data_IF_206561693205
#
_entry.id   IF_206561693205
#
_cell.length_a   1.000
_cell.length_b   1.000
_cell.length_c   1.000
_cell.angle_alpha   90.00
_cell.angle_beta   90.00
_cell.angle_gamma   90.00
#
_symmetry.space_group_name_H-M   'P 1'
#
loop_
_entity.id
_entity.type
_entity.pdbx_description
1 polymer ?
#
# COMPACT_ATOMS: atom_id res chain seq x y z
N UNK A 1 -29.38 19.40 5.18
CA UNK A 1 -27.83 19.13 5.85
C UNK A 1 -27.13 17.87 6.21
N UNK A 2 -26.57 17.18 5.47
CA UNK A 2 -26.01 15.84 5.76
C UNK A 2 -25.04 15.53 6.68
N UNK A 3 -25.32 15.23 7.99
CA UNK A 3 -24.43 14.87 8.94
C UNK A 3 -23.53 14.18 8.28
N UNK A 4 -21.84 14.82 7.64
CA UNK A 4 -21.04 14.08 7.47
C UNK A 4 -20.55 12.93 8.52
N UNK A 5 -20.36 11.83 8.66
CA UNK A 5 -19.45 11.51 9.86
C UNK A 5 -17.92 11.95 9.76
N UNK A 6 -17.62 11.45 11.41
CA UNK A 6 -16.32 12.51 12.23
C UNK A 6 -15.23 11.25 11.32
N UNK A 7 -15.24 9.90 10.98
CA UNK A 7 -14.81 9.62 9.82
C UNK A 7 -14.57 9.97 8.86
N UNK A 8 -15.27 10.15 8.31
CA UNK A 8 -14.88 11.24 6.68
C UNK A 8 -14.39 12.88 6.68
N UNK A 9 -14.68 13.20 7.86
CA UNK A 9 -14.09 14.52 8.57
C UNK A 9 -12.70 14.08 9.06
N UNK A 10 -12.11 13.44 9.51
CA UNK A 10 -10.71 13.00 9.98
C UNK A 10 -9.99 12.51 8.39
N UNK A 11 -10.53 11.76 7.61
CA UNK A 11 -10.34 11.04 6.65
C UNK A 11 -9.63 12.15 5.44
N UNK A 12 -10.69 13.07 5.45
CA UNK A 12 -9.87 14.52 4.80
C UNK A 12 -8.87 15.12 4.85
N UNK A 13 -8.89 15.46 6.89
CA UNK A 13 -7.94 16.16 7.40
C UNK A 13 -6.51 15.90 7.41
N UNK A 14 -6.45 14.06 7.39
CA UNK A 14 -5.54 13.46 7.32
C UNK A 14 -5.04 13.14 6.21
N UNK A 15 -6.18 13.22 4.94
CA UNK A 15 -5.16 13.23 3.71
C UNK A 15 -5.00 14.41 3.12
N UNK A 16 -5.04 15.73 3.37
CA UNK A 16 -4.55 17.77 3.02
C UNK A 16 -3.20 17.37 3.89
N UNK A 17 -3.01 16.53 5.51
CA UNK A 17 -2.02 16.63 6.72
C UNK A 17 -0.75 15.91 5.28
N UNK A 18 -0.80 14.44 5.04
CA UNK A 18 -0.08 13.85 4.32
C UNK A 18 0.32 14.53 2.68
N UNK A 19 -0.81 14.91 2.09
CA UNK A 19 -0.39 15.96 0.72
C UNK A 19 0.64 17.11 1.29
N UNK A 20 0.19 17.83 2.42
CA UNK A 20 0.97 19.11 2.33
C UNK A 20 2.82 18.81 3.04
N UNK A 21 2.82 17.88 3.76
CA UNK A 21 4.04 17.47 4.54
C UNK A 21 5.13 17.04 3.35
N UNK A 22 3.86 15.78 2.10
CA UNK A 22 4.91 15.02 1.40
C UNK A 22 6.29 14.09 1.96
N UNK A 23 6.33 13.60 3.50
CA UNK A 23 7.04 12.81 3.96
C UNK A 23 6.11 11.74 5.17
N UNK A 24 6.97 10.96 5.21
CA UNK A 24 6.31 10.39 6.30
C UNK A 24 6.04 10.21 7.08
N UNK A 25 4.87 10.31 8.12
CA UNK A 25 4.44 10.72 9.25
C UNK A 25 3.68 9.72 10.10
N UNK A 26 4.59 9.72 11.26
CA UNK A 26 4.08 8.80 12.97
C UNK A 26 2.22 9.16 12.98
N UNK A 27 1.79 8.58 13.09
CA UNK A 27 0.81 8.38 14.22
C UNK A 27 0.47 9.61 15.39
N UNK A 28 1.20 9.79 16.38
CA UNK A 28 1.49 10.74 16.92
C UNK A 28 2.05 12.06 16.42
N UNK A 29 2.35 12.08 15.38
CA UNK A 29 2.72 13.30 13.96
C UNK A 29 0.95 13.80 13.74
N UNK A 30 0.40 12.59 13.15
CA UNK A 30 -0.63 12.87 12.59
C UNK A 30 -1.79 13.75 13.45
N UNK A 31 -1.68 13.25 14.64
CA UNK A 31 -2.27 13.02 15.55
C UNK A 31 -2.52 14.82 16.26
N UNK A 32 -1.08 15.22 16.47
CA UNK A 32 -0.51 17.04 16.83
C UNK A 32 -1.11 17.75 15.55
N UNK A 33 -1.26 17.54 14.63
CA UNK A 33 -1.34 18.40 13.14
C UNK A 33 -2.91 18.15 12.98
N UNK A 34 -3.15 16.82 13.51
CA UNK A 34 -4.84 17.22 13.52
C UNK A 34 -6.09 18.09 15.00
N UNK A 35 -4.83 17.91 16.07
CA UNK A 35 -5.11 18.92 16.93
C UNK A 35 -4.70 20.82 16.57
N UNK A 36 -3.81 20.74 16.33
CA UNK A 36 -4.07 21.79 16.14
C UNK A 36 -4.19 22.73 14.73
N UNK A 37 -4.97 21.95 13.75
CA UNK A 37 -6.26 21.86 13.16
C UNK A 37 -7.69 22.16 13.89
N UNK A 38 -7.58 22.16 14.98
CA UNK A 38 -8.96 21.85 15.95
C UNK A 38 -9.95 20.97 15.83
N UNK A 39 -8.85 19.92 15.55
CA UNK A 39 -9.83 18.41 15.34
C UNK A 39 -9.60 17.65 16.58
N UNK A 40 -10.26 17.25 17.70
CA UNK A 40 -9.73 17.32 19.12
C UNK A 40 -10.97 16.10 19.53
N UNK A 41 -12.02 16.23 19.05
CA UNK A 41 -13.41 15.25 19.23
C UNK A 41 -13.44 14.16 18.07
N UNK A 42 -12.30 13.21 18.73
CA UNK A 42 -12.79 11.65 18.16
C UNK A 42 -12.49 11.21 18.84
N UNK A 43 -12.44 9.73 18.81
CA UNK A 43 -12.49 8.24 19.25
C UNK A 43 -10.84 7.66 18.63
N UNK A 44 -10.00 6.99 19.61
CA UNK A 44 -8.80 6.32 18.87
C UNK A 44 -9.56 5.31 17.83
N UNK A 45 -10.53 4.47 17.88
CA UNK A 45 -11.21 4.20 17.32
C UNK A 45 -11.15 4.63 15.46
N UNK A 46 -11.92 5.79 15.88
CA UNK A 46 -12.11 6.88 14.36
C UNK A 46 -10.61 7.09 13.56
N UNK A 47 -9.59 7.29 14.51
CA UNK A 47 -8.33 7.70 13.77
C UNK A 47 -7.70 5.98 13.21
N UNK A 48 -7.87 5.46 13.54
CA UNK A 48 -6.94 3.89 12.95
C UNK A 48 -8.18 3.45 11.75
N UNK A 49 -9.31 3.73 11.89
CA UNK A 49 -10.60 3.11 10.93
C UNK A 49 -9.88 4.44 9.52
N UNK A 50 -9.86 5.83 9.80
CA UNK A 50 -9.61 7.03 8.84
C UNK A 50 -8.41 6.90 8.32
N UNK A 51 -7.27 5.75 9.13
CA UNK A 51 -5.90 5.81 8.77
C UNK A 51 -6.02 4.62 7.56
N UNK A 52 -6.82 3.76 7.65
CA UNK A 52 -6.83 1.97 6.51
C UNK A 52 -7.96 2.90 5.46
N UNK A 53 -8.73 3.92 5.89
CA UNK A 53 -9.56 4.14 4.64
C UNK A 53 -8.37 5.11 3.68
N UNK A 54 -8.00 5.64 4.47
CA UNK A 54 -6.52 6.45 3.50
C UNK A 54 -5.55 5.56 2.57
N UNK A 55 -5.00 4.08 2.99
CA UNK A 55 -4.65 3.54 2.54
C UNK A 55 -5.29 3.27 0.76
N UNK A 56 -6.51 3.00 1.54
CA UNK A 56 -7.32 2.76 0.27
C UNK A 56 -7.33 4.21 -0.54
N UNK A 57 -6.98 5.16 -0.42
CA UNK A 57 -6.66 6.46 -1.62
C UNK A 57 -5.63 6.00 -2.54
N UNK A 58 -5.53 6.78 -3.75
CA UNK A 58 -4.59 6.53 -4.34
C UNK A 58 -3.28 7.53 -4.25
N UNK A 59 -2.39 7.13 -4.11
CA UNK A 59 -1.29 8.07 -4.15
C UNK A 59 -0.47 8.03 -2.54
N UNK A 60 -1.38 7.32 -1.33
CA UNK A 60 -1.30 7.11 0.18
C UNK A 60 -0.55 5.61 0.27
N UNK A 61 0.60 5.68 1.04
CA UNK A 61 0.75 4.37 1.31
C UNK A 61 1.58 4.63 3.12
N UNK A 62 1.71 3.02 3.81
CA UNK A 62 2.40 3.13 5.26
C UNK A 62 3.62 2.23 5.03
N UNK A 63 4.96 3.31 4.88
CA UNK A 63 6.37 2.80 3.98
C UNK A 63 6.98 2.00 5.49
N UNK A 64 6.03 2.27 6.93
CA UNK A 64 6.93 1.37 7.76
C UNK A 64 5.41 1.47 8.39
N UNK A 65 5.63 0.48 9.35
CA UNK A 65 4.23 0.42 11.06
C UNK A 65 3.96 1.74 11.60
N UNK A 66 2.76 1.85 11.34
CA UNK A 66 2.83 3.04 11.85
C UNK A 66 3.01 4.82 11.27
N UNK A 67 3.31 4.71 10.06
CA UNK A 67 4.04 5.52 9.43
C UNK A 67 3.08 5.67 8.26
N UNK A 68 2.45 6.95 7.83
CA UNK A 68 1.64 7.30 6.48
C UNK A 68 2.17 8.40 5.56
N UNK A 69 2.20 8.26 4.23
CA UNK A 69 3.04 9.00 3.31
C UNK A 69 2.22 9.79 2.25
N UNK A 70 1.65 10.41 1.60
CA UNK A 70 1.36 10.75 0.53
C UNK A 70 2.55 11.06 -0.44
N UNK A 71 2.86 9.92 -1.68
CA UNK A 71 3.58 10.25 -2.64
C UNK A 71 3.27 10.32 -3.78
N UNK A 72 2.24 11.06 -3.81
CA UNK A 72 1.51 12.21 -5.44
C UNK A 72 0.53 10.61 -6.20
N UNK A 73 -0.87 10.92 -6.49
CA UNK A 73 -1.36 10.60 -6.96
C UNK A 73 -1.66 11.77 -8.43
N UNK A 74 -1.02 11.23 -9.74
CA UNK A 74 -1.03 12.67 -10.04
C UNK A 74 -2.63 13.19 -10.47
N UNK A 75 -2.73 14.50 -10.79
CA UNK A 75 -3.29 15.00 -11.26
C UNK A 75 -3.75 15.07 -13.01
N UNK A 76 -5.07 14.41 -12.78
CA UNK A 76 -4.96 14.13 -14.47
C UNK A 76 -5.61 13.28 -15.16
N UNK A 77 -6.20 12.74 -15.99
CA UNK A 77 -6.79 12.23 -17.45
C UNK A 77 -5.59 11.19 -17.79
N UNK A 78 -5.69 9.96 -17.46
CA UNK A 78 -5.10 8.62 -17.45
C UNK A 78 -6.24 7.53 -18.16
N UNK A 79 -6.44 6.91 -18.72
CA UNK A 79 -7.24 6.02 -19.06
C UNK A 79 -7.85 5.36 -17.50
N UNK A 80 -9.36 5.22 -17.55
CA UNK A 80 -9.80 4.61 -16.51
C UNK A 80 -8.77 2.80 -15.88
N UNK A 81 -7.41 2.92 -14.89
CA UNK A 81 -6.88 2.40 -14.37
C UNK A 81 -8.17 1.55 -13.76
N UNK A 82 -8.69 -0.18 -14.13
CA UNK A 82 -8.98 -0.66 -13.76
C UNK A 82 -8.22 -1.15 -11.94
N UNK A 83 -9.48 -1.19 -10.91
CA UNK A 83 -8.95 -1.89 -10.12
C UNK A 83 -8.18 -3.24 -10.24
N UNK A 84 -8.03 -4.10 -10.95
CA UNK A 84 -6.89 -5.21 -11.33
C UNK A 84 -6.14 -4.47 -11.51
N UNK A 85 -5.50 -3.19 -12.07
CA UNK A 85 -4.29 -3.03 -12.49
C UNK A 85 -3.87 -2.62 -11.03
N UNK A 86 -4.22 -1.79 -9.83
CA UNK A 86 -4.42 -1.94 -8.86
C UNK A 86 -3.68 -2.89 -7.86
N UNK A 87 -4.42 -3.96 -8.00
CA UNK A 87 -4.34 -5.11 -7.47
C UNK A 87 -2.82 -5.67 -7.79
N UNK A 88 -2.84 -5.64 -9.31
CA UNK A 88 -1.63 -5.69 -9.70
C UNK A 88 -0.44 -5.44 -9.22
N UNK A 89 -0.59 -4.46 -9.17
CA UNK A 89 0.73 -3.30 -8.13
C UNK A 89 1.20 -3.76 -7.23
N UNK A 90 0.27 -4.09 -6.22
CA UNK A 90 0.22 -4.48 -4.82
C UNK A 90 0.74 -6.12 -5.13
N UNK A 91 -0.28 -7.11 -5.22
CA UNK A 91 0.81 -8.44 -5.63
C UNK A 91 2.22 -8.41 -6.28
N UNK A 92 2.35 -7.69 -7.07
CA UNK A 92 3.86 -7.42 -8.15
C UNK A 92 4.60 -6.89 -7.04
N UNK A 93 4.53 -6.06 -5.94
CA UNK A 93 5.88 -5.24 -4.51
C UNK A 93 5.84 -7.02 -3.64
N UNK A 94 4.51 -7.17 -3.31
CA UNK A 94 4.78 -8.27 -2.32
C UNK A 94 5.29 -9.82 -2.81
N UNK A 95 5.26 -9.62 -3.81
CA UNK A 95 6.32 -11.08 -4.69
C UNK A 95 7.32 -10.22 -4.73
N UNK A 96 7.60 -9.05 -5.39
CA UNK A 96 9.10 -8.81 -4.96
C UNK A 96 10.30 -8.77 -3.80
N UNK A 97 9.03 -8.05 -3.09
CA UNK A 97 9.53 -8.57 -1.67
C UNK A 97 9.69 -9.98 -0.59
N UNK A 98 8.73 -10.43 -1.17
CA UNK A 98 8.98 -12.41 -0.74
C UNK A 98 10.33 -12.68 -0.96
N UNK A 99 10.51 -12.47 -2.77
CA UNK A 99 12.03 -12.71 -3.44
C UNK A 99 13.00 -11.99 -2.74
N UNK A 100 13.29 -10.88 -2.47
CA UNK A 100 13.82 -10.31 -1.54
C UNK A 100 14.30 -10.99 0.26
N UNK A 101 13.04 -11.57 0.58
CA UNK A 101 13.76 -11.54 1.92
C UNK A 101 14.11 -13.84 1.31
N UNK A 102 13.49 -14.23 0.69
CA UNK A 102 13.47 -15.45 0.57
C UNK A 102 15.33 -15.49 -0.07
N UNK A 103 15.79 -14.99 -0.86
CA UNK A 103 16.88 -14.79 -1.50
C UNK A 103 18.44 -14.19 -0.54
N UNK A 104 17.47 -13.86 0.63
CA UNK A 104 18.41 -13.06 1.78
C UNK A 104 18.64 -13.80 2.71
N UNK A 105 17.80 -15.60 2.50
CA UNK A 105 18.41 -16.69 3.33
C UNK A 105 19.86 -17.21 3.21
N UNK A 106 20.79 -16.52 3.88
CA UNK A 106 21.81 -17.41 4.20
C UNK A 106 21.77 -18.85 4.58
N UNK A 107 22.33 -19.81 3.52
CA UNK A 107 22.44 -21.21 3.30
C UNK A 107 23.42 -22.12 4.01
N UNK A 108 24.37 -21.11 4.46
CA UNK A 108 25.69 -22.10 4.86
C UNK A 108 25.64 -22.81 6.18
N UNK A 109 24.85 -22.21 7.17
CA UNK A 109 24.10 -23.00 8.37
C UNK A 109 22.97 -23.63 8.60
N UNK A 110 22.72 -24.14 7.16
CA UNK A 110 20.79 -24.78 7.04
C UNK A 110 20.96 -25.78 7.06
N UNK A 111 19.99 -26.78 7.76
CA UNK A 111 19.89 -28.25 7.44
C UNK A 111 19.08 -28.28 6.39
N UNK A 112 19.61 -29.95 5.71
CA UNK A 112 18.99 -30.67 4.56
C UNK A 112 17.38 -29.99 4.05
N UNK A 113 16.50 -30.06 5.01
CA UNK A 113 15.37 -29.77 5.28
C UNK A 113 14.56 -28.25 5.54
N UNK A 114 15.68 -27.14 5.77
CA UNK A 114 15.50 -26.20 5.52
C UNK A 114 16.32 -25.59 4.22
N UNK A 115 16.82 -26.36 3.54
CA UNK A 115 17.33 -26.17 1.96
C UNK A 115 15.87 -26.24 1.34
N UNK A 116 15.38 -27.71 1.83
CA UNK A 116 14.71 -28.03 0.61
C UNK A 116 13.45 -27.08 0.77
N UNK A 117 12.95 -26.74 2.03
CA UNK A 117 11.90 -25.71 2.25
C UNK A 117 12.53 -24.07 1.71
N UNK A 118 13.59 -23.78 1.92
CA UNK A 118 14.14 -22.59 1.20
C UNK A 118 14.10 -22.34 -0.58
N UNK A 119 14.37 -23.53 -1.25
CA UNK A 119 14.01 -24.02 -2.59
C UNK A 119 12.80 -23.81 -2.92
N UNK A 120 11.71 -24.67 -2.03
CA UNK A 120 10.29 -24.65 -2.09
C UNK A 120 9.45 -22.83 -2.24
N UNK A 121 10.37 -22.46 -1.58
CA UNK A 121 9.33 -20.98 -1.01
C UNK A 121 10.15 -20.11 -2.71
N UNK A 122 11.10 -20.32 -3.08
CA UNK A 122 11.96 -19.72 -3.89
C UNK A 122 11.33 -19.80 -5.11
N UNK A 123 10.66 -21.69 -5.62
CA UNK A 123 10.08 -22.07 -7.01
C UNK A 123 9.30 -21.02 -6.23
N UNK A 124 8.00 -21.19 -5.73
CA UNK A 124 6.86 -20.85 -5.50
C UNK A 124 6.90 -18.92 -5.95
N UNK A 125 7.70 -18.22 -5.50
CA UNK A 125 8.23 -16.98 -5.75
C UNK A 125 7.86 -16.79 -7.13
N UNK A 126 8.96 -17.43 -7.69
CA UNK A 126 9.54 -17.48 -9.12
C UNK A 126 8.19 -17.80 -10.12
N UNK A 127 7.31 -18.84 -9.56
CA UNK A 127 6.14 -19.24 -10.68
C UNK A 127 5.10 -18.06 -10.35
N UNK A 128 5.05 -17.44 -8.91
CA UNK A 128 4.26 -16.59 -8.79
C UNK A 128 4.62 -15.06 -9.55
N UNK A 129 5.82 -14.75 -9.51
CA UNK A 129 6.01 -13.81 -10.42
C UNK A 129 6.09 -14.21 -12.06
N UNK A 130 6.03 -15.13 -12.28
CA UNK A 130 5.87 -15.51 -14.05
C UNK A 130 3.70 -15.41 -14.29
N UNK A 131 3.31 -16.00 -13.03
CA UNK A 131 2.09 -15.56 -13.66
C UNK A 131 1.62 -14.21 -13.61
N UNK A 132 2.06 -13.25 -12.79
CA UNK A 132 2.16 -11.83 -12.97
C UNK A 132 2.63 -11.22 -13.72
N UNK A 133 3.82 -11.40 -14.33
CA UNK A 133 4.26 -11.00 -15.97
C UNK A 133 3.03 -11.59 -17.46
N UNK A 134 2.62 -12.41 -17.06
CA UNK A 134 1.41 -13.23 -17.98
C UNK A 134 0.00 -12.52 -17.92
N UNK A 135 -0.54 -12.40 -16.61
CA UNK A 135 -1.45 -11.48 -16.46
C UNK A 135 -1.00 -9.84 -16.86
N UNK A 136 -0.01 -9.34 -16.73
CA UNK A 136 -0.01 -7.89 -16.99
C UNK A 136 0.53 -7.90 -18.96
N UNK A 137 1.06 -8.72 -19.20
CA UNK A 137 0.93 -9.12 -20.82
C UNK A 137 -0.58 -9.03 -21.00
N UNK A 138 -1.51 -10.06 -20.53
CA UNK A 138 -2.93 -10.11 -21.12
C UNK A 138 -3.09 -8.91 -20.86
N UNK A 139 -3.22 -8.27 -20.21
CA UNK A 139 -4.17 -6.89 -19.70
C UNK A 139 -3.54 -5.64 -21.15
N UNK A 140 -2.45 -5.94 -20.68
CA UNK A 140 -1.88 -4.97 -22.34
C UNK A 140 -2.07 -5.30 -23.72
N UNK A 141 -2.24 -6.16 -23.97
CA UNK A 141 -2.87 -6.78 -24.93
C UNK A 141 -4.67 -6.55 -25.44
N UNK A 142 -5.32 -6.39 -24.38
CA UNK A 142 -6.93 -6.67 -24.60
C UNK A 142 -6.81 -4.87 -24.07
N UNK A 143 -5.96 -3.97 -23.95
CA UNK A 143 -6.33 -2.70 -23.60
C UNK A 143 -5.85 -1.51 -24.96
N UNK A 144 -5.43 -2.46 -26.16
CA UNK A 144 -5.00 -2.26 -27.24
C UNK A 144 -5.96 -1.95 -28.30
N UNK A 145 -6.58 -2.71 -28.17
CA UNK A 145 -8.24 -3.14 -29.20
C UNK A 145 -9.52 -2.88 -28.82
N UNK A 146 -9.24 -1.52 -27.70
CA UNK A 146 -11.31 -1.63 -27.81
C UNK A 146 -10.74 0.37 -28.04
#
# INVERSE_FOLDING_TARGET
MGTQSTTSLLKENIADILKMEGQPLSIPTIREKLQARGITDYRQGHLAGSLHQILDMPGYISPERGCYQYIGGAPSEKPAYSPTDRLFEVYSRAVKEASDIVNGIDIISSTEDDLREIMTLRDIVKETQLLLDRIGALSSKHANHS
#
